data_IF_601865227848
#
_entry.id   IF_601865227848
#
_cell.length_a   1.000
_cell.length_b   1.000
_cell.length_c   1.000
_cell.angle_alpha   90.00
_cell.angle_beta   90.00
_cell.angle_gamma   90.00
#
_symmetry.space_group_name_H-M   'P 1'
#
loop_
_entity.id
_entity.type
_entity.pdbx_description
1 polymer ?
#
# COMPACT_ATOMS: atom_id res chain seq x y z
N UNK A 1 14.56 -3.65 4.09
CA UNK A 1 13.91 -3.85 5.72
C UNK A 1 12.58 -4.48 5.27
N UNK A 2 12.11 -5.89 5.47
CA UNK A 2 10.93 -6.02 4.65
C UNK A 2 9.57 -5.69 5.05
N UNK A 3 8.74 -5.21 4.37
CA UNK A 3 6.82 -4.50 4.38
C UNK A 3 5.98 -5.49 5.43
N UNK A 4 6.82 -6.99 5.02
CA UNK A 4 5.57 -8.02 5.72
C UNK A 4 6.16 -7.68 7.06
N UNK A 5 7.01 -7.32 7.92
CA UNK A 5 7.53 -7.75 9.16
C UNK A 5 6.63 -6.57 10.09
N UNK A 6 6.22 -5.57 9.15
CA UNK A 6 5.46 -4.55 10.37
C UNK A 6 3.71 -5.40 10.45
N UNK A 7 3.34 -5.39 9.55
CA UNK A 7 2.05 -6.39 9.28
C UNK A 7 2.37 -7.90 10.24
N UNK A 8 3.28 -8.55 10.08
CA UNK A 8 3.37 -9.79 11.26
C UNK A 8 3.55 -8.92 12.59
N UNK A 9 4.14 -8.14 12.86
CA UNK A 9 4.24 -7.73 14.39
C UNK A 9 2.50 -7.15 14.64
N UNK A 10 1.51 -6.74 14.44
CA UNK A 10 0.10 -6.68 14.84
C UNK A 10 -0.96 -7.74 14.05
N UNK A 11 -0.66 -8.78 14.85
CA UNK A 11 -1.16 -10.51 14.38
C UNK A 11 -2.94 -9.99 13.56
N UNK A 12 -3.30 -9.14 14.72
CA UNK A 12 -5.06 -8.30 14.31
C UNK A 12 -5.23 -7.62 12.97
N UNK A 13 -4.39 -6.73 12.44
CA UNK A 13 -4.36 -5.82 11.43
C UNK A 13 -4.56 -7.08 10.09
N UNK A 14 -3.35 -7.98 10.29
CA UNK A 14 -2.96 -9.32 9.50
C UNK A 14 -4.23 -10.13 9.40
N UNK A 15 -5.01 -10.58 10.33
CA UNK A 15 -6.29 -11.46 10.30
C UNK A 15 -7.53 -10.59 9.48
N UNK A 16 -7.61 -9.38 9.70
CA UNK A 16 -8.35 -8.44 9.21
C UNK A 16 -8.65 -8.46 7.45
N UNK A 17 -7.15 -8.50 7.52
CA UNK A 17 -6.82 -8.06 5.90
C UNK A 17 -7.23 -9.58 5.50
N UNK A 18 -6.54 -10.27 5.97
CA UNK A 18 -6.81 -12.11 5.50
C UNK A 18 -8.00 -12.32 5.43
N UNK A 19 -9.22 -11.89 6.34
CA UNK A 19 -10.96 -11.98 6.35
C UNK A 19 -11.49 -11.52 4.84
N UNK A 20 -10.81 -10.12 4.71
CA UNK A 20 -11.10 -9.28 3.63
C UNK A 20 -10.70 -9.45 2.44
N UNK A 21 -9.48 -10.00 2.15
CA UNK A 21 -9.23 -11.23 0.72
C UNK A 21 -10.34 -12.31 0.60
N UNK A 22 -10.08 -13.02 1.71
CA UNK A 22 -10.82 -14.55 1.70
C UNK A 22 -12.76 -14.26 1.33
N UNK A 23 -13.00 -12.84 1.85
CA UNK A 23 -14.31 -12.78 1.27
C UNK A 23 -14.79 -12.32 0.00
N UNK A 24 -13.49 -11.87 -0.13
CA UNK A 24 -13.42 -11.06 -2.29
C UNK A 24 -13.23 -12.46 -2.60
N UNK A 25 -12.50 -12.81 -2.45
CA UNK A 25 -11.79 -14.43 -3.26
C UNK A 25 -12.94 -15.13 -3.09
N UNK A 26 -13.42 -15.62 -2.28
CA UNK A 26 -14.37 -16.54 -2.38
C UNK A 26 -15.27 -16.99 -2.81
N UNK A 27 -15.81 -16.23 -3.77
CA UNK A 27 -16.90 -16.24 -5.02
C UNK A 27 -16.14 -16.60 -6.41
N UNK A 28 -14.17 -15.93 -6.61
CA UNK A 28 -13.73 -16.00 -7.67
C UNK A 28 -12.96 -17.19 -7.25
N UNK A 29 -12.69 -17.82 -8.56
CA UNK A 29 -11.50 -18.73 -8.74
C UNK A 29 -10.19 -17.47 -9.44
N UNK A 30 -10.56 -16.52 -10.03
CA UNK A 30 -8.81 -16.25 -10.65
C UNK A 30 -9.72 -14.37 -9.81
N UNK A 31 -8.93 -13.18 -9.62
CA UNK A 31 -8.78 -12.46 -9.90
C UNK A 31 -8.81 -11.31 -10.54
N UNK A 32 -9.76 -10.54 -10.81
CA UNK A 32 -9.46 -8.90 -11.64
C UNK A 32 -8.92 -8.04 -11.01
N UNK A 33 -8.21 -6.91 -12.02
CA UNK A 33 -7.61 -5.75 -11.55
C UNK A 33 -9.03 -4.85 -10.44
N UNK A 34 -10.54 -5.10 -10.88
CA UNK A 34 -11.83 -4.70 -10.26
C UNK A 34 -11.65 -4.76 -9.04
N UNK A 35 -11.66 -6.42 -9.06
CA UNK A 35 -11.23 -6.64 -7.41
C UNK A 35 -10.76 -5.94 -6.35
N UNK A 36 -9.38 -5.86 -6.93
CA UNK A 36 -8.43 -5.07 -6.02
C UNK A 36 -9.25 -3.77 -5.45
N UNK A 37 -9.91 -3.09 -6.19
CA UNK A 37 -10.48 -1.91 -6.07
C UNK A 37 -11.67 -2.51 -4.25
N UNK A 38 -11.89 -3.57 -4.82
CA UNK A 38 -12.99 -4.01 -3.38
C UNK A 38 -12.01 -4.16 -2.38
N UNK A 39 -10.98 -4.42 -2.26
CA UNK A 39 -10.20 -4.63 -1.07
C UNK A 39 -9.60 -3.25 -0.38
N UNK A 40 -10.33 -2.52 0.00
CA UNK A 40 -9.85 -1.45 0.78
C UNK A 40 -9.08 -1.36 2.02
N UNK A 41 -9.72 -2.32 2.83
CA UNK A 41 -8.52 -1.95 4.16
C UNK A 41 -7.26 -2.27 3.75
N UNK A 42 -6.94 -3.64 2.58
CA UNK A 42 -5.54 -4.23 2.18
C UNK A 42 -5.28 -2.92 1.67
N UNK A 43 -5.39 -2.35 0.71
CA UNK A 43 -5.09 -0.84 0.29
C UNK A 43 -4.64 0.47 0.74
N UNK A 44 -5.56 0.36 2.48
CA UNK A 44 -5.32 1.60 3.44
C UNK A 44 -3.89 0.65 3.71
N UNK A 45 -3.46 -0.56 4.50
CA UNK A 45 -2.51 -1.33 5.00
C UNK A 45 -0.85 -1.01 4.11
N UNK A 46 -1.11 -1.38 1.98
CA UNK A 46 -0.71 -0.96 1.77
C UNK A 46 0.38 0.37 1.48
N UNK A 47 -0.70 1.01 1.57
CA UNK A 47 -0.40 2.64 1.44
C UNK A 47 0.25 3.19 2.96
N UNK A 48 -0.18 2.52 3.78
CA UNK A 48 0.56 3.17 5.35
C UNK A 48 1.91 2.73 5.34
N UNK A 49 2.26 1.16 5.07
CA UNK A 49 3.37 0.29 4.64
C UNK A 49 4.32 1.69 4.04
N UNK A 50 3.81 2.00 2.83
CA UNK A 50 4.35 2.84 2.25
C UNK A 50 5.36 4.40 2.84
N UNK A 51 4.11 4.45 3.49
CA UNK A 51 4.28 6.04 4.41
C UNK A 51 5.65 5.80 5.41
N UNK A 52 5.33 4.65 6.03
CA UNK A 52 6.73 4.20 7.47
C UNK A 52 8.04 3.58 6.38
N UNK A 53 7.62 3.25 5.49
CA UNK A 53 9.25 2.57 4.76
C UNK A 53 8.52 2.88 3.15
N UNK A 54 9.14 4.26 2.79
CA UNK A 54 8.98 4.29 1.54
C UNK A 54 9.94 3.47 0.99
N UNK A 55 9.76 3.17 -0.20
CA UNK A 55 10.77 2.16 -1.43
C UNK A 55 12.34 2.84 -1.76
N UNK A 56 11.90 4.07 -1.98
CA UNK A 56 12.97 5.31 -2.42
C UNK A 56 12.96 6.43 -1.58
N UNK A 57 13.73 7.05 -1.50
CA UNK A 57 13.90 8.20 -1.12
C UNK A 57 13.75 8.92 -2.13
N UNK A 58 12.33 9.16 -1.94
CA UNK A 58 11.88 9.89 -3.43
C UNK A 58 11.95 11.50 -3.41
N UNK A 59 13.89 12.16 -3.46
CA UNK A 59 14.18 13.30 -3.87
C UNK A 59 15.64 12.73 -4.20
N UNK A 60 15.11 12.71 -5.61
CA UNK A 60 15.79 12.81 -6.91
C UNK A 60 15.98 14.46 -6.96
N UNK A 61 16.97 15.15 -6.81
CA UNK A 61 16.84 16.78 -6.85
C UNK A 61 15.75 17.33 -8.29
N UNK A 62 15.12 17.50 -7.54
CA UNK A 62 14.14 18.04 -9.00
C UNK A 62 14.33 19.51 -9.13
N UNK A 63 15.37 19.19 -9.85
CA UNK A 63 16.03 20.85 -10.47
C UNK A 63 15.02 21.71 -11.20
N UNK A 64 14.34 22.80 -10.79
CA UNK A 64 13.83 23.09 -11.57
C UNK A 64 14.53 24.26 -12.72
N UNK A 65 13.94 23.45 -14.16
CA UNK A 65 14.69 24.40 -14.92
C UNK A 65 14.13 25.82 -15.96
N UNK A 66 13.41 26.22 -14.97
CA UNK A 66 13.03 27.64 -14.91
C UNK A 66 13.22 27.81 -13.63
N UNK A 67 13.86 29.84 -13.62
CA UNK A 67 14.25 30.46 -12.44
C UNK A 67 12.55 30.57 -12.12
N UNK A 68 12.27 29.65 -10.73
CA UNK A 68 11.34 30.64 -9.95
C UNK A 68 11.82 31.72 -9.26
N UNK A 69 11.15 32.48 -9.29
CA UNK A 69 10.97 33.24 -7.86
C UNK A 69 9.97 33.38 -7.36
N UNK A 70 10.47 32.96 -5.69
CA UNK A 70 10.07 32.86 -4.58
C UNK A 70 9.39 34.41 -4.24
N UNK A 71 7.98 34.68 -4.09
CA UNK A 71 7.67 35.45 -3.93
C UNK A 71 7.29 35.34 -2.54
#
# INVERSE_FOLDING_TARGET
MGNVRELLRNPSIMHKVQTEVRQVISTKSTIDETDIHSLHFLNMVIKETLRLHPPAPLMLPMENRKQCEFV
#
